data_IF_702961939037
#
_entry.id   IF_702961939037
#
_cell.length_a   1.000
_cell.length_b   1.000
_cell.length_c   1.000
_cell.angle_alpha   90.00
_cell.angle_beta   90.00
_cell.angle_gamma   90.00
#
_symmetry.space_group_name_H-M   'P 1'
#
loop_
_entity.id
_entity.type
_entity.pdbx_description
1 polymer ?
#
# COMPACT_ATOMS: atom_id res chain seq x y z
N UNK A 1 -0.42 -6.91 2.26
CA UNK A 1 -0.78 -7.43 0.81
C UNK A 1 0.09 -8.86 0.32
N UNK A 2 1.11 -9.48 0.28
CA UNK A 2 1.43 -10.12 -0.26
C UNK A 2 0.76 -11.58 -0.04
N UNK A 3 0.10 -12.20 1.35
CA UNK A 3 -0.57 -13.00 1.95
C UNK A 3 -1.95 -12.52 0.87
N UNK A 4 -2.60 -11.60 0.16
CA UNK A 4 -3.73 -11.42 -0.60
C UNK A 4 -3.34 -11.28 -1.93
N UNK A 5 -2.32 -12.04 -2.17
CA UNK A 5 -2.15 -13.20 -3.19
C UNK A 5 -2.50 -13.86 -3.77
N UNK A 6 -3.37 -14.84 -2.72
CA UNK A 6 -3.55 -15.68 -2.32
C UNK A 6 -5.15 -16.15 -1.57
N UNK A 7 -5.08 -15.03 -0.82
CA UNK A 7 -6.80 -15.03 0.03
C UNK A 7 -6.89 -13.75 -0.52
N UNK A 8 -8.40 -14.04 0.12
CA UNK A 8 -9.72 -12.86 -0.44
C UNK A 8 -9.89 -11.96 -0.11
N UNK A 9 -9.47 -12.26 1.38
CA UNK A 9 -9.90 -11.38 2.59
C UNK A 9 -8.47 -10.95 3.47
N UNK A 10 -8.20 -9.71 4.23
CA UNK A 10 -7.48 -9.50 4.77
C UNK A 10 -7.22 -8.19 5.20
N UNK A 11 -7.08 -8.17 7.33
CA UNK A 11 -7.05 -6.56 7.53
C UNK A 11 -8.29 -6.21 7.33
N UNK A 12 -8.37 -5.00 6.64
CA UNK A 12 -9.60 -4.60 5.80
C UNK A 12 -10.17 -5.26 4.67
N UNK A 13 -9.20 -4.99 4.03
CA UNK A 13 -9.73 -5.63 2.68
C UNK A 13 -10.01 -6.97 2.52
N UNK A 14 -11.85 -6.51 1.46
CA UNK A 14 -12.53 -7.72 1.05
C UNK A 14 -12.49 -7.64 -0.42
N UNK A 15 -11.63 -8.38 -1.44
CA UNK A 15 -11.51 -8.35 -2.66
C UNK A 15 -12.63 -8.91 -3.01
N UNK A 16 -13.58 -9.75 -2.82
CA UNK A 16 -14.34 -9.71 -3.44
C UNK A 16 -15.63 -9.36 -3.89
N UNK A 17 -15.24 -8.00 -3.04
CA UNK A 17 -16.65 -6.66 -3.04
C UNK A 17 -15.52 -6.06 -4.50
N UNK A 18 -14.45 -5.76 -5.00
CA UNK A 18 -13.93 -5.27 -6.12
C UNK A 18 -14.28 -5.88 -7.35
N UNK A 19 -14.77 -5.17 -8.49
CA UNK A 19 -14.29 -6.47 -9.49
C UNK A 19 -12.83 -6.70 -10.28
N UNK A 20 -13.18 -8.39 -10.80
CA UNK A 20 -12.35 -9.04 -10.84
C UNK A 20 -11.04 -8.20 -11.66
N UNK A 21 -11.34 -7.30 -12.70
CA UNK A 21 -9.88 -6.57 -13.53
C UNK A 21 -9.20 -5.97 -12.41
N UNK A 22 -9.86 -5.62 -11.30
CA UNK A 22 -9.09 -4.46 -10.56
C UNK A 22 -8.43 -5.16 -9.53
N UNK A 23 -8.78 -6.65 -9.02
CA UNK A 23 -8.55 -7.28 -8.32
C UNK A 23 -6.98 -7.94 -8.79
N UNK A 24 -7.26 -7.99 -10.26
CA UNK A 24 -5.84 -8.86 -11.06
C UNK A 24 -4.90 -7.80 -11.12
N UNK A 25 -5.37 -6.44 -11.12
CA UNK A 25 -4.74 -5.77 -11.43
C UNK A 25 -3.56 -5.19 -9.54
N UNK A 26 -4.38 -5.32 -8.37
CA UNK A 26 -3.85 -5.48 -7.21
C UNK A 26 -3.25 -6.11 -7.13
N UNK A 27 -2.97 -7.48 -7.67
CA UNK A 27 -2.46 -8.73 -7.23
C UNK A 27 -0.91 -8.45 -8.29
N UNK A 28 -1.16 -8.47 -9.40
CA UNK A 28 -0.12 -7.94 -10.08
C UNK A 28 0.61 -7.07 -9.86
N UNK A 29 0.20 -6.06 -9.46
CA UNK A 29 1.45 -5.18 -8.69
C UNK A 29 2.15 -5.26 -7.32
N UNK A 30 1.18 -6.71 -6.73
CA UNK A 30 1.52 -6.96 -4.97
C UNK A 30 2.76 -8.46 -4.96
N UNK A 31 2.15 -8.89 -6.54
CA UNK A 31 3.66 -9.95 -7.08
C UNK A 31 4.93 -9.41 -7.31
N UNK A 32 4.97 -8.16 -7.64
CA UNK A 32 6.67 -7.45 -7.54
C UNK A 32 7.68 -7.31 -6.33
N UNK A 33 6.77 -7.29 -4.86
CA UNK A 33 6.87 -7.59 -3.91
C UNK A 33 7.31 -8.95 -3.08
N UNK A 34 7.15 -9.90 -3.52
CA UNK A 34 7.37 -11.38 -3.55
C UNK A 34 8.84 -11.80 -3.13
N UNK A 35 9.24 -12.27 -2.19
CA UNK A 35 10.21 -12.61 -1.59
C UNK A 35 10.95 -11.47 -1.02
N UNK A 36 10.77 -10.34 -0.77
CA UNK A 36 11.42 -9.40 0.23
C UNK A 36 11.06 -9.92 1.77
N UNK A 37 11.96 -9.04 2.30
CA UNK A 37 11.73 -9.35 3.92
C UNK A 37 10.48 -8.76 4.22
N UNK A 38 9.70 -8.99 5.20
CA UNK A 38 8.64 -8.80 6.02
C UNK A 38 8.95 -7.92 7.22
N UNK A 39 8.28 -6.63 7.74
CA UNK A 39 8.53 -6.67 9.29
C UNK A 39 6.97 -5.83 9.31
N UNK A 40 6.56 -5.14 10.29
CA UNK A 40 5.54 -4.78 10.56
C UNK A 40 5.68 -3.27 9.87
N UNK A 41 4.58 -3.17 9.11
CA UNK A 41 4.34 -1.57 8.40
C UNK A 41 3.23 -1.30 9.23
N UNK A 42 3.42 0.32 9.04
CA UNK A 42 2.32 1.53 9.45
C UNK A 42 0.81 0.92 8.68
N UNK A 43 1.25 1.08 7.39
CA UNK A 43 0.24 0.95 6.06
C UNK A 43 -0.84 2.18 5.72
N UNK A 44 -0.19 3.21 6.68
CA UNK A 44 -0.63 4.66 6.33
C UNK A 44 -0.39 6.23 6.79
N UNK A 45 1.65 6.07 6.28
CA UNK A 45 1.94 6.86 6.96
C UNK A 45 2.24 8.73 6.25
N UNK A 46 0.42 8.79 6.34
CA UNK A 46 0.52 10.35 5.70
C UNK A 46 0.51 11.49 6.90
N UNK A 47 0.37 12.80 6.11
CA UNK A 47 0.65 13.73 7.46
C UNK A 47 -0.26 14.29 8.48
N UNK A 48 -0.96 13.47 8.02
CA UNK A 48 -2.38 13.44 9.36
C UNK A 48 -2.15 12.19 9.99
N UNK A 49 -1.53 11.40 10.08
CA UNK A 49 -0.76 10.03 10.82
C UNK A 49 0.45 10.67 11.73
N UNK A 50 0.97 11.80 11.20
CA UNK A 50 2.56 12.32 11.53
C UNK A 50 2.31 13.80 12.23
N UNK A 51 2.81 13.58 13.48
CA UNK A 51 2.69 14.76 14.23
C UNK A 51 4.27 15.25 14.55
N UNK A 52 4.50 16.31 13.99
CA UNK A 52 5.79 16.77 14.02
C UNK A 52 5.60 17.63 15.66
N UNK A 53 6.86 18.06 16.11
CA UNK A 53 7.24 19.05 17.15
C UNK A 53 8.59 19.27 17.20
N UNK A 54 9.02 20.22 17.45
CA UNK A 54 10.44 20.55 17.35
C UNK A 54 11.52 19.91 17.75
N UNK A 55 11.31 18.53 18.66
CA UNK A 55 12.36 17.57 19.01
C UNK A 55 11.86 16.19 18.69
N UNK A 56 10.88 16.37 18.27
CA UNK A 56 10.05 14.93 18.72
C UNK A 56 9.08 14.51 17.42
N UNK A 57 8.89 13.65 17.01
CA UNK A 57 7.71 13.02 15.45
C UNK A 57 7.23 11.76 16.31
N UNK A 58 5.84 11.75 16.15
CA UNK A 58 5.37 10.94 16.39
C UNK A 58 4.10 10.63 15.32
N UNK A 59 4.06 8.63 15.42
CA UNK A 59 3.07 8.29 14.40
C UNK A 59 1.84 7.89 15.10
N UNK A 60 0.74 8.14 14.64
CA UNK A 60 -0.66 7.63 15.27
C UNK A 60 -1.33 6.94 13.73
N UNK A 61 -2.47 6.26 14.79
CA UNK A 61 -3.61 5.75 14.02
C UNK A 61 -2.77 4.49 13.10
N UNK A 62 -2.45 3.52 14.27
CA UNK A 62 -1.90 2.15 13.59
C UNK A 62 -3.36 1.30 13.48
N UNK A 63 -4.18 1.45 13.00
CA UNK A 63 -4.98 0.53 12.54
C UNK A 63 -5.32 -0.31 11.29
N UNK A 64 -4.49 0.22 10.82
CA UNK A 64 -4.02 -0.25 9.69
C UNK A 64 -2.67 -0.96 8.82
N UNK A 65 -1.97 -1.09 10.54
CA UNK A 65 -0.92 -2.04 10.55
C UNK A 65 -0.95 -3.33 10.52
N UNK A 66 0.24 -3.44 10.19
CA UNK A 66 -0.01 -5.21 9.75
C UNK A 66 1.60 -5.33 9.24
N UNK A 67 1.76 -7.24 8.86
CA UNK A 67 3.32 -7.62 8.64
C UNK A 67 3.32 -7.35 7.41
N UNK A 68 3.91 -6.76 6.52
CA UNK A 68 4.61 -6.76 5.19
C UNK A 68 6.06 -6.31 4.34
N UNK A 69 5.81 -6.41 3.53
CA UNK A 69 7.13 -5.30 3.24
C UNK A 69 7.15 -4.19 3.47
N UNK A 70 8.39 -3.50 3.96
CA UNK A 70 8.87 -2.22 4.30
C UNK A 70 8.45 -0.90 3.16
N UNK A 71 8.39 -1.37 2.10
CA UNK A 71 8.48 -0.43 0.97
C UNK A 71 7.16 0.27 0.50
N UNK A 72 6.03 -0.93 1.06
CA UNK A 72 4.46 0.00 1.39
C UNK A 72 4.95 1.19 2.32
N UNK A 73 5.23 1.53 3.39
CA UNK A 73 5.66 2.21 3.76
C UNK A 73 6.60 3.58 3.61
N UNK A 74 7.45 3.21 2.51
CA UNK A 74 8.35 4.03 2.07
C UNK A 74 8.56 4.75 0.83
N UNK A 75 6.92 4.29 -0.04
CA UNK A 75 6.50 5.43 -0.92
C UNK A 75 5.98 6.48 -0.61
N UNK A 76 7.11 7.42 0.24
CA UNK A 76 6.27 8.47 0.34
C UNK A 76 6.68 9.38 -0.81
N UNK A 77 5.76 10.73 -0.38
CA UNK A 77 5.88 11.66 -1.64
C UNK A 77 6.96 12.15 -1.67
N UNK A 78 7.25 12.55 -3.15
CA UNK A 78 8.42 12.97 -3.92
C UNK A 78 9.76 11.66 -3.47
N UNK A 79 9.50 10.69 -3.44
CA UNK A 79 10.47 9.49 -3.05
C UNK A 79 11.83 10.11 -1.75
N UNK A 80 11.01 10.86 -0.97
CA UNK A 80 11.80 11.11 0.55
C UNK A 80 12.39 9.94 1.13
N UNK A 81 11.88 8.52 0.43
CA UNK A 81 12.99 7.11 1.06
C UNK A 81 14.13 6.81 -0.04
N UNK A 82 14.54 8.00 -0.87
CA UNK A 82 15.70 8.01 -1.98
C UNK A 82 15.46 5.99 -2.62
N UNK A 83 14.31 5.84 -2.78
CA UNK A 83 14.33 4.31 -3.36
C UNK A 83 14.92 4.43 -4.75
N UNK A 84 15.70 3.51 -5.09
CA UNK A 84 16.00 3.73 -6.56
C UNK A 84 14.49 3.53 -7.51
N UNK A 85 15.21 4.08 -9.38
CA UNK A 85 14.01 4.27 -9.83
C UNK A 85 12.74 2.77 -10.48
N UNK A 86 13.57 1.61 -10.13
CA UNK A 86 12.73 0.15 -10.45
C UNK A 86 12.11 0.14 -8.83
N UNK A 87 12.87 0.27 -7.43
CA UNK A 87 12.05 -0.50 -6.29
C UNK A 87 11.16 1.41 -6.19
N UNK A 88 11.70 2.05 -6.36
CA UNK A 88 10.16 3.71 -5.95
C UNK A 88 9.08 3.10 -7.05
N UNK A 89 9.19 2.71 -8.13
CA UNK A 89 7.90 2.46 -9.20
C UNK A 89 7.26 1.13 -8.55
N UNK A 90 7.96 0.00 -8.10
CA UNK A 90 7.27 -1.15 -7.53
C UNK A 90 6.37 -0.91 -6.25
N UNK A 91 7.14 0.24 -5.32
CA UNK A 91 6.67 0.46 -3.90
C UNK A 91 5.31 1.28 -4.44
N UNK A 92 5.48 2.79 -4.96
CA UNK A 92 4.38 3.34 -5.55
C UNK A 92 3.33 2.06 -6.18
N UNK A 93 3.63 1.37 -7.23
CA UNK A 93 2.18 0.47 -7.79
C UNK A 93 1.85 -0.68 -6.40
N UNK A 94 2.75 -0.84 -5.76
CA UNK A 94 1.73 -1.68 -4.62
C UNK A 94 1.26 -0.97 -3.46
N UNK A 95 1.49 0.94 -3.31
CA UNK A 95 1.07 1.55 -2.33
C UNK A 95 -0.27 1.96 -3.22
N UNK A 96 -0.44 2.29 -4.40
CA UNK A 96 -1.35 2.39 -4.66
C UNK A 96 -2.17 1.44 -4.70
N UNK A 97 -1.94 0.31 -5.03
CA UNK A 97 -3.08 -1.06 -5.11
C UNK A 97 -3.25 -1.45 -3.47
N UNK A 98 -2.97 -0.99 -2.62
CA UNK A 98 -3.20 -1.31 -1.47
C UNK A 98 -3.90 -0.15 -1.15
N UNK A 99 -3.95 0.91 -1.27
CA UNK A 99 -4.73 1.88 -1.01
C UNK A 99 -6.59 1.95 -1.82
N UNK A 100 -6.72 1.19 -2.90
CA UNK A 100 -7.31 0.89 -3.67
C UNK A 100 -8.51 -0.30 -3.46
N UNK A 101 -7.88 -1.04 -2.30
CA UNK A 101 -7.96 -2.21 -2.27
C UNK A 101 -9.18 -1.56 -1.02
N UNK A 102 -8.02 -1.62 0.09
CA UNK A 102 -8.46 -0.90 1.19
C UNK A 102 -9.76 -0.05 1.36
N UNK A 103 -9.97 0.97 0.62
CA UNK A 103 -10.48 1.82 0.62
C UNK A 103 -11.86 1.48 0.01
N UNK A 104 -11.59 0.48 -0.73
CA UNK A 104 -12.89 -0.16 -2.26
C UNK A 104 -13.69 0.11 -1.85
N UNK A 105 -14.76 1.38 -2.68
CA UNK A 105 -15.93 1.52 -2.76
C UNK A 105 -16.06 3.23 -2.63
N UNK A 106 -14.91 3.80 -2.00
CA UNK A 106 -14.96 5.45 -2.48
C UNK A 106 -13.80 5.81 -3.65
N UNK A 107 -14.47 7.53 -3.59
CA UNK A 107 -13.69 7.97 -4.60
C UNK A 107 -12.55 8.03 -4.76
N UNK A 108 -11.48 8.11 -3.44
CA UNK A 108 -10.21 7.71 -3.45
C UNK A 108 -9.76 6.35 -3.95
N UNK A 109 -9.94 4.89 -3.71
CA UNK A 109 -10.14 3.89 -4.60
C UNK A 109 -9.77 3.54 -5.54
N UNK A 110 -11.38 4.38 -6.44
CA UNK A 110 -10.93 4.57 -7.57
C UNK A 110 -9.77 5.32 -8.57
N UNK A 111 -9.11 6.40 -7.91
CA UNK A 111 -8.50 7.33 -8.28
C UNK A 111 -7.09 6.44 -7.74
N UNK A 112 -6.55 5.60 -6.66
CA UNK A 112 -5.31 4.84 -6.64
C UNK A 112 -5.46 3.82 -7.36
N UNK A 113 -6.23 2.72 -7.49
CA UNK A 113 -6.68 2.02 -8.75
C UNK A 113 -6.37 2.41 -10.41
N UNK A 114 -6.65 3.61 -10.59
CA UNK A 114 -6.14 4.17 -12.19
C UNK A 114 -5.02 4.21 -11.79
N UNK A 115 -4.27 4.84 -11.22
CA UNK A 115 -2.40 4.92 -10.61
C UNK A 115 -1.83 3.82 -10.99
N UNK A 116 -2.42 2.30 -10.60
CA UNK A 116 -1.84 0.60 -10.77
C UNK A 116 -2.27 0.63 -12.52
N UNK A 117 -1.02 0.08 -12.69
CA UNK A 117 -0.85 -0.67 -14.21
C UNK A 117 -1.88 -1.42 -14.45
N UNK A 118 -2.40 -1.60 -15.35
CA UNK A 118 -3.30 -2.42 -16.18
C UNK A 118 -2.35 -4.10 -16.06
N UNK A 119 -3.01 -5.04 -16.30
CA UNK A 119 -2.39 -6.34 -16.45
C UNK A 119 -2.90 -6.88 -17.90
#
# INVERSE_FOLDING_TARGET
STDLLHAETGTRIDLTAMPPEAVARCRAAWTRLAGRPTCVVHGDPNPRNIRMAADRVALIDWDESHVDVPDLDLALPHNAAGLDGAAHDVAAQASAAWEAAICWKDEHAVRRLAEVRAV
#
